data_IF_283842005726
#
_entry.id   IF_283842005726
#
_cell.length_a   1.000
_cell.length_b   1.000
_cell.length_c   1.000
_cell.angle_alpha   90.00
_cell.angle_beta   90.00
_cell.angle_gamma   90.00
#
_symmetry.space_group_name_H-M   'P 1'
#
loop_
_entity.id
_entity.type
_entity.pdbx_description
1 polymer ?
#
# COMPACT_ATOMS: atom_id res chain seq x y z
N UNK A 1 -10.66 25.91 17.11
CA UNK A 1 -11.45 24.77 17.93
C UNK A 1 -11.06 23.41 17.70
N UNK A 2 -10.36 23.59 19.02
CA UNK A 2 -9.66 22.00 19.35
C UNK A 2 -10.57 20.93 19.76
N UNK A 3 -10.92 19.82 18.56
CA UNK A 3 -11.41 18.80 18.57
C UNK A 3 -11.23 17.85 20.40
N UNK A 4 -11.95 17.45 20.42
CA UNK A 4 -12.02 16.48 21.43
C UNK A 4 -12.02 15.10 21.32
N UNK A 5 -11.26 14.11 21.55
CA UNK A 5 -11.08 12.78 20.70
C UNK A 5 -11.14 11.50 21.79
N UNK A 6 -12.33 12.19 22.48
CA UNK A 6 -12.46 10.83 23.31
C UNK A 6 -13.58 9.82 23.76
N UNK A 7 -14.50 10.21 23.00
CA UNK A 7 -16.01 9.00 22.71
C UNK A 7 -16.09 8.83 21.69
N UNK A 8 -15.89 7.28 21.11
CA UNK A 8 -16.86 6.56 19.97
C UNK A 8 -17.33 5.78 20.43
N UNK A 9 -18.17 5.29 20.09
CA UNK A 9 -18.84 3.49 20.97
C UNK A 9 -18.21 2.51 19.58
N UNK A 10 -18.02 1.40 20.15
CA UNK A 10 -17.41 0.06 19.11
C UNK A 10 -18.50 0.01 18.40
N UNK A 11 -18.46 -0.55 16.43
CA UNK A 11 -19.52 -1.31 16.17
C UNK A 11 -18.83 -2.52 15.62
N UNK A 12 -19.23 -4.01 15.52
CA UNK A 12 -18.12 -4.81 15.33
C UNK A 12 -18.47 -4.88 13.74
N UNK A 13 -17.45 -4.92 13.19
CA UNK A 13 -16.45 -5.18 11.88
C UNK A 13 -16.00 -6.74 11.36
N UNK A 14 -16.97 -7.00 10.08
CA UNK A 14 -16.51 -8.50 9.21
C UNK A 14 -15.37 -7.95 8.13
N UNK A 15 -14.10 -8.23 8.09
CA UNK A 15 -13.44 -7.84 6.93
C UNK A 15 -13.26 -8.43 5.73
N UNK A 16 -13.75 -8.14 4.38
CA UNK A 16 -13.36 -8.87 3.15
C UNK A 16 -12.03 -8.01 2.90
N UNK A 17 -11.42 -8.85 1.86
CA UNK A 17 -9.89 -8.87 1.72
C UNK A 17 -9.40 -7.92 0.76
N UNK A 18 -7.77 -7.40 1.57
CA UNK A 18 -6.79 -6.50 1.11
C UNK A 18 -5.82 -6.70 0.77
N UNK A 19 -4.99 -6.47 0.20
CA UNK A 19 -3.57 -6.65 -0.48
C UNK A 19 -2.91 -6.38 0.73
N UNK A 20 -2.72 -4.98 2.30
CA UNK A 20 -2.21 -4.86 3.13
C UNK A 20 -2.66 -6.30 3.94
N UNK A 21 -3.80 -6.58 4.15
CA UNK A 21 -3.58 -8.07 4.70
C UNK A 21 -2.92 -9.62 3.66
N UNK A 22 -2.38 -8.93 2.80
CA UNK A 22 -1.29 -9.57 2.12
C UNK A 22 0.21 -10.30 2.77
N UNK A 23 0.49 -8.71 3.49
CA UNK A 23 1.32 -9.02 4.02
C UNK A 23 0.96 -9.40 5.74
N UNK A 24 -0.32 -8.72 6.24
CA UNK A 24 -0.67 -9.21 7.23
C UNK A 24 -1.18 -10.58 7.06
N UNK A 25 -1.47 -10.98 6.29
CA UNK A 25 -1.73 -12.70 6.11
C UNK A 25 -0.86 -13.14 5.85
N UNK A 26 0.88 -12.66 6.08
CA UNK A 26 1.82 -13.45 6.20
C UNK A 26 2.21 -13.66 7.10
N UNK A 27 1.96 -12.96 7.85
CA UNK A 27 1.37 -13.33 9.93
C UNK A 27 0.34 -14.09 10.29
N UNK A 28 -0.84 -13.66 9.81
CA UNK A 28 -2.34 -14.81 9.73
C UNK A 28 -2.07 -16.10 9.13
N UNK A 29 -1.33 -16.27 8.24
CA UNK A 29 -0.95 -17.16 7.73
C UNK A 29 0.01 -18.56 8.04
N UNK A 30 0.94 -17.77 8.95
CA UNK A 30 2.31 -18.31 9.45
C UNK A 30 1.76 -18.60 10.87
N UNK A 31 0.83 -17.94 11.63
CA UNK A 31 0.40 -17.81 12.72
C UNK A 31 -1.20 -18.40 13.11
N UNK A 32 -2.06 -18.10 11.87
CA UNK A 32 -3.33 -18.47 11.40
C UNK A 32 -4.11 -17.37 13.11
N UNK A 33 -5.55 -16.98 12.44
CA UNK A 33 -6.38 -16.55 13.25
C UNK A 33 -6.66 -17.49 14.49
N UNK A 34 -7.35 -16.70 15.95
CA UNK A 34 -7.46 -17.13 17.11
C UNK A 34 -8.65 -18.60 17.11
N UNK A 35 -9.51 -18.35 16.04
CA UNK A 35 -10.06 -19.52 15.34
C UNK A 35 -9.80 -20.85 14.62
N UNK A 36 -8.75 -20.36 13.88
CA UNK A 36 -7.96 -21.27 12.62
C UNK A 36 -6.93 -22.25 13.70
N UNK A 37 -6.59 -21.67 15.26
CA UNK A 37 -5.58 -22.00 15.99
C UNK A 37 -6.19 -23.10 16.45
N UNK A 38 -7.23 -23.37 16.78
CA UNK A 38 -7.94 -24.44 17.30
C UNK A 38 -7.86 -25.62 16.53
N UNK A 39 -7.93 -25.14 15.11
CA UNK A 39 -8.26 -26.41 14.31
C UNK A 39 -6.18 -27.22 14.05
N UNK A 40 -5.48 -26.14 13.55
CA UNK A 40 -4.44 -25.96 13.29
C UNK A 40 -3.63 -26.95 14.99
N UNK A 41 -4.29 -26.82 15.87
CA UNK A 41 -3.64 -27.41 17.65
C UNK A 41 -4.20 -28.94 17.20
N UNK A 42 -5.69 -29.21 17.09
CA UNK A 42 -6.26 -30.49 16.90
C UNK A 42 -5.43 -31.40 15.88
N UNK A 43 -5.28 -30.45 14.35
CA UNK A 43 -4.24 -31.23 13.76
C UNK A 43 -3.10 -31.68 14.05
N UNK A 44 -2.59 -30.89 15.21
CA UNK A 44 -0.96 -31.26 15.51
C UNK A 44 -1.11 -32.65 16.55
N UNK A 45 -1.75 -32.37 17.32
CA UNK A 45 -2.47 -33.56 18.20
C UNK A 45 -2.91 -34.74 17.95
N UNK A 46 -3.40 -34.66 16.79
CA UNK A 46 -3.75 -36.12 15.68
C UNK A 46 -2.67 -36.77 15.24
N UNK A 47 -1.21 -35.61 14.26
CA UNK A 47 -0.25 -35.77 14.37
C UNK A 47 0.51 -36.62 14.96
N UNK A 48 0.36 -35.99 15.99
CA UNK A 48 1.69 -36.78 17.38
C UNK A 48 0.99 -38.19 17.70
N UNK A 49 -0.67 -38.35 17.73
CA UNK A 49 -1.11 -39.34 17.87
C UNK A 49 -0.84 -40.31 16.67
N UNK A 50 -1.04 -40.10 15.54
CA UNK A 50 -0.72 -40.68 14.27
C UNK A 50 0.98 -41.35 14.40
N UNK A 51 1.91 -40.60 14.75
CA UNK A 51 3.18 -40.58 15.33
C UNK A 51 3.20 -41.87 16.26
N UNK A 52 2.40 -41.73 17.42
CA UNK A 52 2.59 -42.36 18.20
C UNK A 52 2.23 -43.69 18.05
N UNK A 53 1.15 -43.47 17.16
CA UNK A 53 0.81 -45.29 16.51
C UNK A 53 1.85 -46.17 15.86
N UNK A 54 2.05 -44.93 15.06
CA UNK A 54 3.45 -45.52 13.71
C UNK A 54 4.57 -46.01 15.07
N UNK A 55 5.14 -45.38 16.15
CA UNK A 55 5.84 -46.46 17.04
C UNK A 55 5.20 -47.42 17.30
N UNK A 56 4.13 -47.31 18.06
CA UNK A 56 3.58 -49.15 19.02
C UNK A 56 3.75 -49.89 17.51
N UNK A 57 3.90 -49.88 16.14
CA UNK A 57 3.21 -50.58 15.00
C UNK A 57 4.50 -51.26 14.67
N UNK A 58 5.64 -50.30 14.75
CA UNK A 58 7.12 -50.77 14.66
C UNK A 58 7.77 -51.59 15.11
N UNK A 59 7.64 -51.73 16.63
CA UNK A 59 7.99 -52.10 17.63
C UNK A 59 8.41 -51.42 18.64
N UNK A 60 7.98 -50.05 19.01
CA UNK A 60 8.44 -49.22 20.41
C UNK A 60 9.28 -48.34 20.08
N UNK A 61 9.89 -47.89 21.37
CA UNK A 61 10.49 -46.64 21.12
C UNK A 61 11.99 -47.18 21.19
N UNK A 62 12.29 -48.29 21.41
CA UNK A 62 14.14 -48.82 20.75
C UNK A 62 14.70 -48.30 19.06
N UNK A 63 13.11 -48.05 18.44
CA UNK A 63 13.36 -47.59 17.37
C UNK A 63 13.57 -46.20 16.10
N UNK A 64 13.66 -45.74 15.65
CA UNK A 64 14.29 -44.11 15.33
C UNK A 64 13.11 -43.53 14.83
N UNK A 65 12.01 -44.09 14.98
CA UNK A 65 10.33 -43.40 13.96
C UNK A 65 9.88 -42.87 15.29
N UNK A 66 10.51 -42.50 16.96
CA UNK A 66 10.09 -41.39 17.40
C UNK A 66 10.59 -40.13 17.19
N UNK A 67 11.60 -39.96 16.80
CA UNK A 67 12.41 -38.93 16.09
C UNK A 67 11.66 -38.05 15.48
N UNK A 68 10.21 -38.92 14.48
CA UNK A 68 9.11 -38.23 14.47
C UNK A 68 8.40 -36.87 14.90
N UNK A 69 8.27 -37.54 16.27
CA UNK A 69 7.81 -36.32 17.62
C UNK A 69 8.43 -35.12 17.49
N UNK A 70 9.95 -35.25 16.88
CA UNK A 70 10.13 -33.73 16.97
C UNK A 70 9.43 -32.69 15.94
N UNK A 71 9.00 -33.34 14.58
CA UNK A 71 8.06 -32.11 14.03
C UNK A 71 6.68 -31.57 14.50
N UNK A 72 5.78 -32.34 15.53
CA UNK A 72 4.86 -31.92 15.50
C UNK A 72 5.15 -30.79 16.79
N UNK A 73 5.81 -31.06 17.60
CA UNK A 73 6.05 -30.05 18.71
C UNK A 73 7.03 -28.99 18.15
N UNK A 74 7.92 -28.91 17.55
CA UNK A 74 8.71 -28.30 16.81
C UNK A 74 7.34 -27.32 15.81
N UNK A 75 7.01 -27.59 15.38
CA UNK A 75 5.71 -26.70 14.35
C UNK A 75 4.32 -26.11 15.80
N UNK A 76 4.40 -26.93 16.37
CA UNK A 76 2.96 -25.67 17.82
C UNK A 76 4.44 -24.93 18.25
N UNK A 77 5.59 -25.15 18.27
CA UNK A 77 6.58 -23.88 19.61
C UNK A 77 6.01 -22.72 18.68
N UNK A 78 6.56 -23.04 16.92
CA UNK A 78 6.40 -21.97 15.61
C UNK A 78 5.28 -20.89 15.76
N UNK A 79 4.05 -22.09 15.69
CA UNK A 79 2.90 -21.09 16.06
C UNK A 79 2.30 -21.00 16.92
N UNK A 80 2.36 -21.23 18.00
CA UNK A 80 1.72 -21.18 19.52
C UNK A 80 2.67 -20.26 20.75
N UNK A 81 4.23 -20.33 20.32
CA UNK A 81 5.00 -19.85 21.22
C UNK A 81 5.93 -20.61 22.09
N UNK A 82 6.20 -19.89 22.96
CA UNK A 82 6.54 -21.33 24.25
C UNK A 82 5.94 -21.89 24.75
N UNK A 83 5.00 -21.88 25.13
CA UNK A 83 3.85 -22.27 26.32
C UNK A 83 3.44 -22.81 25.07
N UNK A 84 3.14 -22.95 23.92
CA UNK A 84 2.58 -24.23 23.51
C UNK A 84 3.35 -24.97 23.01
N UNK A 85 4.69 -25.00 22.44
CA UNK A 85 5.77 -25.74 22.02
C UNK A 85 5.90 -26.43 23.66
N UNK A 86 6.35 -26.01 24.57
CA UNK A 86 6.09 -26.69 25.99
C UNK A 86 5.15 -28.04 26.26
N UNK A 87 3.43 -27.33 25.94
CA UNK A 87 2.63 -28.42 26.45
C UNK A 87 2.92 -29.33 25.14
N UNK A 88 2.91 -29.16 23.76
CA UNK A 88 3.43 -29.90 22.77
C UNK A 88 4.16 -31.15 23.22
N UNK A 89 5.32 -31.20 23.52
CA UNK A 89 6.70 -31.51 23.67
C UNK A 89 6.26 -32.57 25.11
N UNK A 90 5.53 -32.00 26.26
CA UNK A 90 4.84 -32.48 27.52
C UNK A 90 4.66 -33.22 27.08
N UNK A 91 3.30 -33.26 26.35
CA UNK A 91 2.01 -34.47 26.06
C UNK A 91 2.94 -35.71 25.09
N UNK A 92 3.64 -35.25 24.07
CA UNK A 92 4.38 -35.95 23.69
C UNK A 92 5.35 -36.99 24.34
N UNK A 93 6.42 -36.47 24.98
CA UNK A 93 7.06 -36.69 26.29
C UNK A 93 6.03 -38.26 26.93
N UNK A 94 5.01 -37.25 27.86
CA UNK A 94 3.76 -38.09 28.43
C UNK A 94 3.67 -39.47 27.55
N UNK A 95 2.95 -39.11 26.22
CA UNK A 95 2.37 -40.28 25.45
C UNK A 95 3.56 -41.30 25.07
N UNK A 96 4.86 -41.16 24.99
CA UNK A 96 5.72 -41.94 24.38
C UNK A 96 6.77 -42.09 25.66
N UNK A 97 6.07 -41.92 26.83
CA UNK A 97 6.70 -42.52 27.94
C UNK A 97 5.98 -44.00 28.72
N UNK A 98 5.54 -43.04 29.90
CA UNK A 98 4.49 -44.42 30.67
C UNK A 98 3.57 -45.41 29.99
N UNK A 99 3.32 -44.56 28.74
CA UNK A 99 2.29 -45.64 28.22
C UNK A 99 2.47 -46.45 26.76
N UNK A 100 3.83 -46.14 26.18
CA UNK A 100 4.54 -46.74 25.71
C UNK A 100 5.64 -48.20 26.05
N UNK A 101 5.82 -49.20 25.33
CA UNK A 101 6.44 -50.17 25.79
C UNK A 101 8.23 -49.88 24.97
N UNK A 102 9.53 -50.12 25.81
CA UNK A 102 11.00 -49.98 24.76
C UNK A 102 10.60 -50.92 23.67
N UNK A 103 10.07 -52.40 23.92
CA UNK A 103 9.87 -53.08 22.83
C UNK A 103 8.73 -54.19 22.70
N UNK A 104 7.54 -53.41 22.09
CA UNK A 104 6.42 -54.14 21.74
C UNK A 104 6.20 -55.77 21.88
N UNK A 105 7.04 -56.59 21.05
CA UNK A 105 7.08 -58.06 20.97
C UNK A 105 7.24 -58.51 22.05
N UNK A 106 8.18 -58.05 22.73
CA UNK A 106 9.05 -58.20 24.11
C UNK A 106 7.94 -57.98 25.67
N UNK A 107 7.13 -56.90 25.08
CA UNK A 107 6.17 -55.74 26.46
C UNK A 107 7.26 -55.24 27.34
N UNK A 108 8.40 -55.19 27.00
CA UNK A 108 9.28 -54.43 27.84
C UNK A 108 8.94 -53.06 28.56
N UNK A 109 9.03 -52.84 29.27
CA UNK A 109 8.64 -51.73 30.13
C UNK A 109 9.92 -50.88 30.04
N UNK A 110 9.78 -49.39 30.04
CA UNK A 110 10.72 -48.66 29.55
C UNK A 110 11.23 -48.33 31.17
N UNK A 111 12.77 -48.18 31.16
CA UNK A 111 13.47 -47.51 31.87
C UNK A 111 12.61 -45.36 32.79
N UNK A 112 12.34 -45.72 33.73
CA UNK A 112 11.97 -44.39 34.18
C UNK A 112 12.74 -43.19 33.70
N UNK A 113 14.10 -43.25 33.83
CA UNK A 113 14.87 -42.13 33.67
C UNK A 113 14.90 -42.19 32.05
N UNK A 114 14.78 -43.28 30.92
CA UNK A 114 14.94 -43.37 30.19
C UNK A 114 13.96 -42.22 29.32
N UNK A 115 12.63 -42.44 29.88
CA UNK A 115 11.50 -41.42 28.96
C UNK A 115 11.43 -40.25 30.00
N UNK A 116 11.87 -40.28 31.40
CA UNK A 116 11.94 -38.55 31.75
C UNK A 116 12.85 -37.67 30.97
N UNK A 117 14.02 -38.21 30.46
CA UNK A 117 15.09 -37.86 29.71
C UNK A 117 14.39 -36.89 28.28
N UNK A 118 14.02 -38.29 27.77
CA UNK A 118 12.90 -37.78 26.24
C UNK A 118 11.97 -36.24 26.58
N UNK A 119 11.25 -36.78 27.63
CA UNK A 119 10.02 -35.94 28.24
C UNK A 119 10.78 -34.40 28.17
N UNK A 120 12.15 -34.28 28.78
CA UNK A 120 12.57 -33.13 29.06
C UNK A 120 13.35 -32.68 27.66
N UNK A 121 13.82 -33.61 26.78
CA UNK A 121 14.52 -33.03 25.39
C UNK A 121 13.53 -32.49 24.32
N UNK A 122 12.03 -33.25 24.30
CA UNK A 122 10.80 -32.52 23.67
C UNK A 122 10.35 -31.33 24.27
N UNK A 123 10.45 -31.69 25.53
CA UNK A 123 9.63 -30.08 26.04
C UNK A 123 10.62 -28.90 25.55
N UNK A 124 12.26 -29.26 25.93
CA UNK A 124 13.03 -28.12 25.72
C UNK A 124 12.85 -27.49 24.16
N UNK A 125 13.00 -28.76 23.34
CA UNK A 125 13.20 -28.65 21.97
C UNK A 125 11.62 -27.39 21.63
N UNK A 126 10.54 -27.72 21.93
CA UNK A 126 9.42 -27.25 22.03
C UNK A 126 9.23 -25.95 22.64
N UNK A 127 10.28 -25.62 23.95
CA UNK A 127 10.23 -24.32 24.15
C UNK A 127 11.39 -23.24 23.52
N UNK A 128 12.60 -24.03 22.81
CA UNK A 128 13.63 -23.40 22.20
C UNK A 128 12.87 -22.71 20.54
N UNK A 129 12.13 -23.48 20.26
CA UNK A 129 11.04 -23.52 18.64
C UNK A 129 10.20 -22.50 18.97
N UNK A 130 9.72 -22.32 19.86
CA UNK A 130 8.27 -21.38 20.69
C UNK A 130 9.32 -20.50 20.76
N UNK A 131 10.17 -20.40 21.42
CA UNK A 131 10.77 -18.47 21.84
C UNK A 131 11.31 -18.03 20.89
N UNK A 132 11.69 -19.19 19.54
CA UNK A 132 12.15 -18.41 17.87
C UNK A 132 11.10 -17.89 17.44
N UNK A 133 10.04 -18.67 17.47
CA UNK A 133 8.55 -18.21 16.86
C UNK A 133 8.01 -17.19 17.90
N UNK A 134 8.05 -16.79 19.19
CA UNK A 134 7.76 -15.58 19.86
C UNK A 134 8.65 -14.40 19.20
N UNK A 135 10.30 -14.73 18.77
CA UNK A 135 10.79 -13.52 18.58
C UNK A 135 11.03 -13.42 17.48
N UNK A 136 10.07 -14.14 16.62
CA UNK A 136 9.51 -13.79 14.72
C UNK A 136 8.60 -13.19 15.20
N UNK A 137 7.58 -13.38 15.28
CA UNK A 137 5.72 -12.97 16.01
C UNK A 137 6.44 -11.35 16.39
N UNK A 138 7.48 -11.04 17.37
CA UNK A 138 7.50 -9.90 17.74
C UNK A 138 8.31 -8.57 16.45
N UNK A 139 9.45 -9.60 16.27
CA UNK A 139 9.68 -8.67 14.29
C UNK A 139 8.75 -8.30 13.52
N UNK A 140 7.98 -9.29 13.68
CA UNK A 140 6.86 -8.44 12.20
C UNK A 140 5.68 -8.06 13.23
N UNK A 141 5.62 -8.06 14.40
CA UNK A 141 4.58 -6.96 15.03
C UNK A 141 5.32 -5.33 14.60
N UNK A 142 6.68 -5.23 15.09
CA UNK A 142 7.14 -3.93 14.92
C UNK A 142 7.25 -3.55 13.30
N UNK A 143 7.28 -4.62 12.49
CA UNK A 143 7.48 -4.03 11.18
C UNK A 143 6.19 -3.48 10.64
N UNK A 144 5.29 -4.34 11.10
CA UNK A 144 3.50 -3.59 10.89
C UNK A 144 3.31 -2.33 11.73
N UNK A 145 3.77 -2.18 13.12
CA UNK A 145 3.30 -0.90 13.47
C UNK A 145 4.02 0.38 12.65
N UNK A 146 5.63 0.10 12.53
CA UNK A 146 6.53 0.70 11.54
C UNK A 146 5.52 0.86 10.02
N UNK A 147 5.06 0.04 9.42
CA UNK A 147 4.03 0.15 8.19
C UNK A 147 3.45 1.61 8.65
N UNK A 148 2.11 0.82 9.10
CA UNK A 148 1.69 1.93 9.65
C UNK A 148 1.33 3.65 9.99
N UNK A 149 2.74 3.58 11.03
CA UNK A 149 3.11 4.36 11.23
C UNK A 149 3.11 5.40 9.72
N UNK A 150 4.11 5.25 9.25
CA UNK A 150 4.66 5.34 7.74
C UNK A 150 3.50 6.25 7.06
N UNK A 151 2.50 4.92 6.76
CA UNK A 151 1.72 5.46 5.78
C UNK A 151 0.83 6.26 6.10
N UNK A 152 0.29 6.21 7.43
CA UNK A 152 -0.46 7.81 8.35
C UNK A 152 0.89 9.04 8.20
N UNK A 153 2.03 9.21 7.94
CA UNK A 153 2.76 9.93 7.87
C UNK A 153 2.49 10.72 6.65
N UNK A 154 3.02 9.69 5.59
CA UNK A 154 2.60 9.83 3.94
C UNK A 154 1.20 10.27 3.36
N UNK A 155 0.45 10.16 4.25
CA UNK A 155 -0.92 10.41 4.27
C UNK A 155 -1.41 11.90 4.48
N UNK A 156 -0.53 12.53 5.78
CA UNK A 156 -0.60 13.63 6.19
C UNK A 156 0.29 14.86 5.33
N UNK A 157 1.69 13.86 4.88
CA UNK A 157 2.39 14.97 4.14
C UNK A 157 1.31 15.18 2.48
N UNK A 158 1.13 13.94 2.34
CA UNK A 158 -0.03 14.60 0.63
C UNK A 158 -0.77 15.61 0.62
N UNK A 159 -2.05 15.86 1.83
CA UNK A 159 -3.05 16.18 2.57
C UNK A 159 -2.21 17.67 2.89
N UNK A 160 -0.81 17.81 3.54
CA UNK A 160 -0.62 19.25 3.64
C UNK A 160 -0.09 19.88 2.18
N UNK A 161 0.53 19.15 1.32
CA UNK A 161 0.69 19.59 0.14
C UNK A 161 -0.52 20.07 -1.10
N UNK A 162 -1.63 19.31 -0.44
CA UNK A 162 -2.66 19.82 -1.36
C UNK A 162 -3.40 20.87 -0.53
N UNK A 163 -2.96 21.23 0.43
CA UNK A 163 -3.54 22.27 1.62
C UNK A 163 -2.37 23.53 1.20
N UNK A 164 -1.12 23.13 0.77
CA UNK A 164 -0.18 24.47 0.21
C UNK A 164 -0.79 24.97 -1.18
N UNK A 165 -1.57 23.95 -1.78
CA UNK A 165 -2.26 23.96 -3.22
C UNK A 165 -2.66 24.78 -3.38
N UNK A 166 -4.03 24.86 -2.30
CA UNK A 166 -5.53 25.06 -1.51
C UNK A 166 -4.96 26.70 -1.11
N UNK A 167 -3.95 27.32 -0.54
CA UNK A 167 -3.80 27.95 -0.35
C UNK A 167 -3.44 29.22 -1.55
N UNK A 168 -3.01 28.81 -2.57
CA UNK A 168 -2.60 29.60 -3.78
C UNK A 168 -3.68 29.34 -4.65
N UNK A 169 -4.71 28.26 -4.89
CA UNK A 169 -5.87 27.94 -5.60
C UNK A 169 -6.81 28.93 -5.42
N UNK A 170 -7.78 29.50 -5.87
CA UNK A 170 -9.33 29.84 -4.93
C UNK A 170 -10.29 28.73 -4.54
N UNK A 171 -9.23 27.56 -4.98
CA UNK A 171 -10.06 26.05 -4.32
C UNK A 171 -9.69 26.24 -2.88
N UNK A 172 -10.23 25.48 -2.13
CA UNK A 172 -10.03 25.49 -0.52
C UNK A 172 -9.89 23.94 -0.10
N UNK A 173 -8.69 23.38 0.64
CA UNK A 173 -8.73 22.34 1.40
C UNK A 173 -10.24 21.63 1.63
N UNK A 174 -10.98 21.63 1.67
CA UNK A 174 -12.13 21.36 2.17
C UNK A 174 -13.08 20.97 0.65
N UNK A 175 -12.74 21.48 -0.43
CA UNK A 175 -12.95 21.11 -1.92
C UNK A 175 -12.58 19.90 -1.98
N UNK A 176 -11.30 19.70 -1.85
CA UNK A 176 -10.40 18.35 -2.22
C UNK A 176 -11.35 16.69 -1.50
N UNK A 177 -11.24 17.19 -0.32
CA UNK A 177 -12.02 16.33 0.77
C UNK A 177 -13.35 15.83 0.41
N UNK A 178 -14.85 17.13 0.10
CA UNK A 178 -15.67 16.54 -0.40
C UNK A 178 -15.93 15.50 -1.48
N UNK A 179 -14.59 16.43 -2.81
CA UNK A 179 -14.81 15.90 -4.10
C UNK A 179 -14.46 13.82 -3.88
N UNK A 180 -13.23 13.47 -2.38
CA UNK A 180 -13.15 12.61 -2.02
C UNK A 180 -14.09 11.99 -0.98
N UNK A 181 -15.07 12.59 -1.01
CA UNK A 181 -16.08 11.52 0.16
C UNK A 181 -16.99 11.52 -1.01
N UNK A 182 -17.15 12.04 -2.06
CA UNK A 182 -18.30 12.29 -2.95
C UNK A 182 -17.54 10.83 -3.79
N UNK A 183 -16.26 10.93 -3.87
CA UNK A 183 -15.69 9.51 -5.05
C UNK A 183 -15.86 8.18 -3.88
N UNK A 184 -16.09 8.57 -3.24
CA UNK A 184 -16.22 6.87 -1.97
C UNK A 184 -17.72 6.52 -2.51
N UNK A 185 -18.54 7.44 -1.96
CA UNK A 185 -20.07 6.86 -2.15
C UNK A 185 -20.48 6.38 -3.72
N UNK A 186 -19.59 7.37 -4.91
CA UNK A 186 -20.09 6.70 -6.18
C UNK A 186 -19.42 6.03 -6.57
N UNK A 187 -17.86 5.79 -5.76
CA UNK A 187 -16.89 4.02 -5.97
C UNK A 187 -18.02 2.93 -5.26
N UNK A 188 -18.46 3.13 -4.00
CA UNK A 188 -18.80 1.91 -3.62
C UNK A 188 -20.75 1.71 -4.40
N UNK A 189 -21.31 2.74 -4.84
CA UNK A 189 -22.21 2.54 -5.55
C UNK A 189 -22.30 1.75 -7.07
N UNK A 190 -20.73 1.95 -7.43
CA UNK A 190 -20.20 1.73 -9.03
C UNK A 190 -19.65 -0.20 -8.63
N UNK A 191 -19.31 -0.80 -7.89
CA UNK A 191 -18.80 -1.93 -6.93
C UNK A 191 -17.40 -1.53 -6.88
N UNK A 192 -17.16 -0.42 -6.57
CA UNK A 192 -15.47 -0.66 -6.30
C UNK A 192 -15.52 -1.08 -4.94
N UNK A 193 -14.07 -2.48 -4.40
CA UNK A 193 -14.00 -2.41 -3.22
C UNK A 193 -12.43 -2.32 -3.53
N UNK A 194 -11.45 -2.39 -1.80
CA UNK A 194 -10.27 -2.90 -1.68
C UNK A 194 -9.59 -1.39 -1.69
N UNK A 195 -8.66 -2.05 -3.08
CA UNK A 195 -7.55 -1.14 -3.47
C UNK A 195 -8.28 0.15 -4.51
N UNK A 196 -8.89 -0.14 -5.27
CA UNK A 196 -9.58 0.65 -6.27
C UNK A 196 -10.28 1.88 -5.89
N UNK A 197 -11.20 1.50 -4.48
CA UNK A 197 -11.48 2.14 -4.09
C UNK A 197 -11.33 3.49 -2.68
N UNK A 198 -9.41 2.93 -2.69
CA UNK A 198 -8.65 3.76 -2.19
C UNK A 198 -7.36 4.38 -3.23
N UNK A 199 -7.66 3.76 -4.37
CA UNK A 199 -7.03 4.25 -5.17
C UNK A 199 -8.31 5.96 -5.82
N UNK A 200 -9.50 5.28 -5.91
CA UNK A 200 -10.38 6.83 -6.12
C UNK A 200 -10.24 7.92 -5.16
N UNK A 201 -10.26 7.47 -3.90
CA UNK A 201 -10.48 8.22 -2.63
C UNK A 201 -8.88 9.33 -3.18
N UNK A 202 -7.57 8.74 -3.32
CA UNK A 202 -6.36 9.64 -3.41
C UNK A 202 -6.04 10.17 -4.40
N UNK A 203 -6.37 9.59 -5.48
CA UNK A 203 -7.11 10.66 -7.01
C UNK A 203 -7.48 11.34 -6.82
N UNK A 204 -8.72 11.53 -5.65
CA UNK A 204 -10.02 12.90 -5.69
C UNK A 204 -9.23 14.00 -4.94
N UNK A 205 -8.35 13.36 -3.87
CA UNK A 205 -7.85 14.03 -3.26
C UNK A 205 -6.60 14.80 -3.85
N UNK A 206 -5.99 14.06 -4.55
CA UNK A 206 -4.71 14.77 -5.49
C UNK A 206 -5.23 15.07 -6.82
N UNK A 207 -6.20 14.99 -7.39
CA UNK A 207 -6.09 15.66 -9.03
C UNK A 207 -5.91 16.88 -9.28
N UNK A 208 -5.71 17.83 -8.77
CA UNK A 208 -5.23 19.02 -8.56
C UNK A 208 -4.09 19.54 -8.05
N UNK A 209 -3.30 18.04 -7.62
CA UNK A 209 -1.67 18.33 -7.36
C UNK A 209 -0.78 19.38 -8.57
N UNK A 210 -1.09 18.98 -9.70
CA UNK A 210 -0.11 19.54 -10.36
C UNK A 210 0.41 21.09 -10.71
N UNK A 211 -1.26 21.63 -10.03
CA UNK A 211 -1.27 23.01 -9.93
C UNK A 211 -0.48 23.78 -9.56
N UNK A 212 0.58 23.30 -8.93
CA UNK A 212 2.11 23.86 -8.34
C UNK A 212 2.88 23.99 -9.09
N UNK A 213 2.48 23.42 -10.40
CA UNK A 213 3.46 23.76 -11.25
C UNK A 213 2.85 24.86 -12.30
N UNK A 214 1.69 25.41 -12.26
CA UNK A 214 1.19 26.70 -13.19
C UNK A 214 1.33 28.13 -12.37
N UNK A 215 1.87 29.11 -13.32
CA UNK A 215 1.96 30.37 -13.00
C UNK A 215 0.86 30.86 -12.28
N UNK A 216 0.93 32.15 -11.34
CA UNK A 216 0.69 32.76 -10.45
C UNK A 216 -0.94 33.34 -11.16
N UNK A 217 -0.06 34.08 -12.18
CA UNK A 217 -0.33 34.86 -13.44
C UNK A 217 -1.58 33.59 -14.07
N UNK A 218 -1.59 32.90 -14.57
CA UNK A 218 -2.56 32.25 -15.04
C UNK A 218 -3.42 31.45 -14.13
N UNK A 219 -2.90 30.67 -12.89
CA UNK A 219 -4.19 30.52 -11.95
C UNK A 219 -5.14 31.22 -11.24
N UNK A 220 -5.00 32.37 -11.19
CA UNK A 220 -5.52 33.43 -10.22
C UNK A 220 -5.90 34.65 -11.32
N UNK A 221 -6.03 34.01 -12.47
CA UNK A 221 -6.46 35.17 -13.68
C UNK A 221 -7.84 36.02 -13.36
N UNK A 222 -7.89 37.01 -13.38
CA UNK A 222 -9.46 37.46 -13.28
C UNK A 222 -10.28 37.53 -15.09
N UNK A 223 -10.74 36.39 -15.13
CA UNK A 223 -11.45 36.11 -16.22
C UNK A 223 -11.20 34.93 -16.94
N UNK A 224 -11.46 34.76 -18.22
CA UNK A 224 -11.21 33.90 -18.99
C UNK A 224 -9.97 33.63 -19.65
N UNK A 225 -9.38 32.58 -19.79
CA UNK A 225 -8.06 32.55 -20.28
C UNK A 225 -7.79 32.37 -21.59
N UNK A 226 -6.76 32.76 -22.01
CA UNK A 226 -6.43 32.67 -23.70
C UNK A 226 -6.26 31.25 -23.62
N UNK A 227 -6.05 30.69 -25.36
CA UNK A 227 -6.25 29.41 -25.20
C UNK A 227 -4.67 28.81 -25.12
N UNK A 228 -3.61 30.37 -25.09
CA UNK A 228 -2.13 29.48 -24.76
C UNK A 228 -1.96 29.01 -23.56
N UNK A 229 -2.81 30.40 -22.86
CA UNK A 229 -2.81 30.45 -21.00
C UNK A 229 -3.48 29.04 -20.63
N UNK A 230 -4.67 28.55 -21.16
CA UNK A 230 -5.73 27.23 -21.10
C UNK A 230 -4.64 26.42 -21.46
N UNK A 231 -3.55 26.24 -22.35
CA UNK A 231 -2.57 25.26 -22.91
C UNK A 231 -1.82 24.88 -21.63
N UNK A 232 -1.51 26.19 -21.15
CA UNK A 232 -0.14 25.85 -19.67
C UNK A 232 -1.08 24.95 -18.38
N UNK A 233 -2.19 26.03 -18.34
CA UNK A 233 -3.09 25.41 -17.58
C UNK A 233 -3.48 23.86 -17.47
N UNK A 234 -4.14 23.53 -18.66
CA UNK A 234 -4.22 21.93 -18.96
C UNK A 234 -3.18 21.03 -18.59
N UNK A 235 -1.12 21.46 -18.61
CA UNK A 235 -0.41 20.57 -17.97
C UNK A 235 -0.44 20.49 -16.58
N UNK A 236 -0.93 21.16 -15.75
CA UNK A 236 -1.30 20.55 -14.35
C UNK A 236 -1.66 19.12 -14.15
N UNK A 237 -2.58 18.35 -15.11
CA UNK A 237 -2.70 16.88 -15.24
C UNK A 237 -1.26 16.31 -15.14
N UNK A 238 -0.30 16.58 -16.20
CA UNK A 238 0.77 16.00 -16.99
C UNK A 238 1.68 16.00 -15.74
N UNK A 239 1.84 17.54 -14.94
CA UNK A 239 2.60 17.69 -13.58
C UNK A 239 2.44 16.87 -12.70
N UNK A 240 0.72 16.28 -12.09
CA UNK A 240 0.50 15.77 -11.36
C UNK A 240 0.55 14.50 -11.46
N UNK A 241 0.62 13.93 -12.57
CA UNK A 241 1.20 12.49 -13.15
C UNK A 241 2.49 11.94 -12.87
N UNK A 242 3.12 12.80 -13.53
CA UNK A 242 4.65 12.74 -13.08
C UNK A 242 5.37 13.03 -11.77
N UNK A 243 4.62 13.83 -11.22
CA UNK A 243 4.98 14.30 -9.58
C UNK A 243 5.02 12.91 -9.03
N UNK A 244 3.65 12.44 -9.13
CA UNK A 244 3.30 10.89 -8.04
C UNK A 244 3.89 9.60 -8.58
N UNK A 245 4.18 9.83 -9.92
CA UNK A 245 4.99 8.75 -10.36
C UNK A 245 6.54 8.46 -9.97
N UNK A 246 7.01 10.14 -10.12
CA UNK A 246 8.55 10.39 -9.03
C UNK A 246 8.41 10.10 -8.01
N UNK A 247 7.56 10.20 -7.49
CA UNK A 247 7.44 9.89 -5.73
C UNK A 247 7.49 8.49 -5.75
N UNK A 248 6.42 7.34 -6.04
CA UNK A 248 6.82 6.51 -6.18
C UNK A 248 6.02 5.54 -7.17
N UNK A 249 6.85 4.62 -7.79
CA UNK A 249 5.75 3.91 -8.63
C UNK A 249 4.69 3.16 -8.14
N UNK A 250 4.24 2.96 -6.51
CA UNK A 250 3.22 2.36 -6.27
C UNK A 250 1.69 3.81 -6.51
N UNK A 251 2.27 4.69 -6.85
CA UNK A 251 1.11 5.99 -6.89
C UNK A 251 0.82 5.46 -8.46
N UNK A 252 1.61 5.11 -9.29
CA UNK A 252 1.21 4.91 -10.70
C UNK A 252 -0.41 4.80 -11.37
N UNK A 253 -1.37 3.79 -10.34
CA UNK A 253 -2.75 3.90 -10.35
C UNK A 253 -3.12 4.88 -10.34
N UNK A 254 -3.03 5.76 -9.38
CA UNK A 254 -3.67 7.25 -8.62
C UNK A 254 -3.32 8.11 -9.60
N UNK A 255 -1.99 8.35 -10.27
CA UNK A 255 -1.45 8.93 -11.33
C UNK A 255 -2.36 8.93 -12.68
N UNK A 256 -2.29 7.48 -12.99
CA UNK A 256 -3.30 7.35 -14.48
C UNK A 256 -4.82 8.02 -13.88
N UNK A 257 -5.47 8.42 -12.66
CA UNK A 257 -7.18 8.49 -12.61
C UNK A 257 -6.85 9.92 -12.68
N UNK A 258 -5.71 10.61 -12.14
CA UNK A 258 -5.64 12.01 -11.95
C UNK A 258 -5.07 12.58 -13.34
N UNK A 259 -4.38 11.58 -14.25
CA UNK A 259 -4.55 12.24 -15.35
C UNK A 259 -5.55 11.88 -16.34
N UNK A 260 -6.53 11.17 -15.98
CA UNK A 260 -7.86 11.03 -16.42
C UNK A 260 -8.89 11.93 -16.69
N UNK A 261 -8.94 12.66 -15.31
CA UNK A 261 -10.00 13.32 -14.33
C UNK A 261 -10.48 14.64 -15.52
N UNK A 262 -10.15 14.99 -16.35
CA UNK A 262 -10.49 15.75 -17.52
C UNK A 262 -10.47 15.62 -18.82
N UNK A 263 -10.53 14.39 -19.07
CA UNK A 263 -11.05 13.34 -20.32
C UNK A 263 -13.07 13.28 -20.27
N UNK A 264 -13.06 13.82 -21.45
CA UNK A 264 -14.61 13.49 -22.40
C UNK A 264 -14.68 12.45 -22.77
N UNK A 265 -16.05 11.76 -22.20
CA UNK A 265 -16.71 10.06 -22.59
C UNK A 265 -16.53 10.87 -24.07
N UNK A 266 -16.95 12.11 -24.66
CA UNK A 266 -16.77 12.33 -26.54
C UNK A 266 -15.49 12.51 -26.81
N UNK A 267 -14.43 12.28 -26.24
CA UNK A 267 -12.79 12.60 -26.57
C UNK A 267 -12.47 13.48 -27.25
N UNK A 268 -13.59 14.77 -26.51
CA UNK A 268 -12.70 15.88 -27.04
C UNK A 268 -12.10 16.45 -25.04
N UNK A 269 -11.71 15.82 -24.62
CA UNK A 269 -11.08 16.25 -23.67
C UNK A 269 -9.45 16.09 -23.24
N UNK A 270 -8.88 16.23 -21.93
CA UNK A 270 -7.75 16.36 -21.98
C UNK A 270 -7.09 15.22 -21.19
N UNK A 271 -5.59 14.93 -21.02
CA UNK A 271 -4.49 15.42 -21.96
C UNK A 271 -4.54 14.05 -23.15
N UNK A 272 -4.98 12.91 -23.51
CA UNK A 272 -4.91 11.82 -24.59
C UNK A 272 -6.12 12.19 -25.52
N UNK A 273 -7.19 12.69 -25.57
CA UNK A 273 -8.03 12.59 -25.95
C UNK A 273 -9.29 11.57 -26.03
N UNK A 274 -9.02 10.80 -24.84
CA UNK A 274 -9.68 9.26 -24.99
C UNK A 274 -10.99 9.42 -24.90
N UNK A 275 -11.43 8.32 -25.45
CA UNK A 275 -12.95 8.51 -25.51
C UNK A 275 -13.66 7.49 -25.07
N UNK A 276 -15.33 7.47 -24.23
CA UNK A 276 -15.78 6.30 -24.15
C UNK A 276 -15.34 5.01 -22.82
N UNK A 277 -14.91 4.08 -23.11
CA UNK A 277 -14.82 3.19 -21.87
C UNK A 277 -13.23 3.07 -21.98
N UNK A 278 -12.59 3.54 -22.87
CA UNK A 278 -10.62 3.84 -22.42
C UNK A 278 -10.38 5.02 -21.56
N UNK A 279 -11.20 5.33 -21.30
CA UNK A 279 -11.60 6.66 -19.87
C UNK A 279 -12.06 5.27 -18.93
N UNK A 280 -10.29 5.50 -17.64
CA UNK A 280 -10.54 4.65 -16.77
C UNK A 280 -12.03 4.92 -15.82
N UNK A 281 -12.53 3.98 -15.18
CA UNK A 281 -13.80 4.09 -15.11
C UNK A 281 -13.52 5.37 -13.29
N UNK A 282 -12.28 5.08 -12.61
CA UNK A 282 -12.52 6.25 -11.63
C UNK A 282 -12.07 7.86 -12.37
N UNK A 283 -11.35 7.93 -13.36
CA UNK A 283 -10.80 8.89 -14.15
C UNK A 283 -12.52 9.40 -14.50
N UNK A 284 -14.06 8.94 -14.88
CA UNK A 284 -14.75 9.36 -15.54
C UNK A 284 -15.77 9.69 -14.04
N UNK A 285 -15.56 8.85 -12.65
CA UNK A 285 -16.48 9.30 -11.68
C UNK A 285 -16.04 10.61 -11.09
N UNK A 286 -14.28 10.84 -11.40
CA UNK A 286 -14.21 12.30 -10.77
C UNK A 286 -13.75 13.30 -11.75
N UNK A 287 -14.14 13.22 -13.12
CA UNK A 287 -14.76 14.20 -13.99
C UNK A 287 -16.10 14.49 -13.96
N UNK A 288 -17.04 13.91 -13.57
CA UNK A 288 -18.77 14.37 -13.06
C UNK A 288 -18.29 14.98 -11.69
N UNK A 289 -17.37 14.76 -10.58
CA UNK A 289 -17.34 15.38 -9.19
C UNK A 289 -16.54 16.31 -9.23
N UNK A 290 -15.77 16.67 -9.91
CA UNK A 290 -14.95 18.08 -9.92
C UNK A 290 -15.85 19.17 -10.24
N UNK A 291 -16.46 18.74 -11.50
CA UNK A 291 -17.01 19.57 -12.53
C UNK A 291 -18.19 20.11 -11.47
N UNK A 292 -19.22 18.63 -11.09
CA UNK A 292 -20.38 19.25 -9.84
C UNK A 292 -20.03 20.26 -9.08
N UNK A 293 -18.62 20.21 -8.50
CA UNK A 293 -18.07 20.89 -6.80
C UNK A 293 -17.71 22.60 -7.66
N UNK A 294 -17.19 22.04 -8.78
CA UNK A 294 -16.71 23.45 -9.64
C UNK A 294 -17.81 24.57 -9.61
N UNK A 295 -19.75 24.33 -10.42
CA UNK A 295 -20.12 24.33 -10.27
C UNK A 295 -20.76 25.02 -9.07
N UNK A 296 -21.14 24.30 -7.96
CA UNK A 296 -22.03 24.60 -6.83
C UNK A 296 -21.10 25.47 -5.97
N UNK A 297 -19.62 25.45 -5.85
CA UNK A 297 -18.98 26.32 -5.00
C UNK A 297 -18.52 27.46 -5.64
N UNK A 298 -18.58 28.48 -4.10
CA UNK A 298 -17.77 29.73 -4.96
C UNK A 298 -16.53 30.03 -5.65
N UNK A 299 -16.40 30.71 -6.90
CA UNK A 299 -15.21 31.65 -7.71
C UNK A 299 -15.13 32.97 -7.47
N UNK A 300 -14.27 33.65 -7.31
CA UNK A 300 -13.76 35.01 -7.19
C UNK A 300 -14.56 35.69 -8.33
N UNK A 301 -15.30 35.02 -9.49
CA UNK A 301 -15.81 35.46 -10.88
C UNK A 301 -17.23 35.05 -10.92
N UNK A 302 -17.42 33.86 -10.30
CA UNK A 302 -18.92 33.76 -10.50
C UNK A 302 -19.27 33.01 -8.69
N UNK A 303 -20.67 33.21 -9.08
CA UNK A 303 -21.45 32.97 -7.64
C UNK A 303 -21.80 31.05 -7.76
N UNK A 304 -21.76 30.59 -6.91
CA UNK A 304 -21.97 29.18 -6.50
C UNK A 304 -23.07 29.33 -7.61
N UNK A 305 -23.80 27.70 -8.39
CA UNK A 305 -24.94 27.45 -8.95
C UNK A 305 -25.65 26.43 -8.27
N UNK A 306 -26.85 26.82 -7.73
CA UNK A 306 -27.92 26.33 -6.96
C UNK A 306 -27.51 24.39 -7.25
N UNK A 307 -27.37 23.55 -6.43
CA UNK A 307 -26.96 21.84 -6.86
C UNK A 307 -28.02 21.54 -7.66
N UNK A 308 -29.35 21.80 -7.45
CA UNK A 308 -30.32 21.14 -8.32
C UNK A 308 -30.40 21.53 -9.88
N UNK A 309 -29.55 22.76 -10.15
CA UNK A 309 -29.22 23.38 -11.48
C UNK A 309 -28.55 22.49 -12.20
N UNK A 310 -27.01 22.52 -11.28
CA UNK A 310 -25.85 21.86 -11.44
C UNK A 310 -26.18 20.43 -11.65
N UNK A 311 -26.82 19.61 -11.38
CA UNK A 311 -27.74 18.65 -11.54
C UNK A 311 -28.03 18.29 -13.03
N UNK A 312 -29.05 19.13 -13.13
CA UNK A 312 -29.97 19.56 -14.55
C UNK A 312 -28.62 19.87 -15.33
N UNK A 313 -27.85 20.57 -15.21
CA UNK A 313 -26.44 20.41 -16.28
C UNK A 313 -26.11 19.11 -16.56
N UNK A 314 -25.18 18.56 -15.00
CA UNK A 314 -24.98 17.46 -15.68
C UNK A 314 -25.67 16.49 -16.35
N UNK A 315 -26.71 16.31 -16.17
CA UNK A 315 -27.86 15.23 -16.83
C UNK A 315 -28.12 15.54 -18.43
N UNK A 316 -27.79 16.92 -18.52
CA UNK A 316 -27.81 17.42 -19.78
C UNK A 316 -26.70 17.17 -20.72
N UNK A 317 -25.23 16.85 -20.24
CA UNK A 317 -24.19 16.63 -20.59
C UNK A 317 -23.97 15.01 -20.63
N UNK A 318 -24.74 14.06 -20.36
CA UNK A 318 -24.04 12.79 -20.14
C UNK A 318 -24.63 11.81 -21.61
N UNK A 319 -23.49 11.20 -21.89
CA UNK A 319 -23.27 11.05 -23.30
C UNK A 319 -21.91 11.42 -24.17
N UNK A 320 -22.03 13.31 -23.50
CA UNK A 320 -21.51 14.32 -24.36
C UNK A 320 -20.03 14.06 -23.74
N UNK A 321 -20.04 14.65 -22.52
CA UNK A 321 -18.52 15.06 -21.48
C UNK A 321 -19.10 13.74 -20.84
N UNK A 322 -20.16 13.47 -20.34
CA UNK A 322 -20.22 12.78 -19.01
C UNK A 322 -20.35 11.02 -19.59
N UNK A 323 -19.95 10.37 -18.72
CA UNK A 323 -20.43 8.79 -18.69
C UNK A 323 -21.85 8.65 -18.66
N UNK A 324 -22.91 8.14 -19.21
CA UNK A 324 -24.05 7.82 -18.76
C UNK A 324 -24.35 7.09 -17.67
N UNK A 325 -23.83 6.04 -17.19
CA UNK A 325 -23.52 5.11 -16.38
C UNK A 325 -23.02 5.71 -15.38
N UNK A 326 -21.83 6.50 -15.23
CA UNK A 326 -21.25 7.29 -13.79
C UNK A 326 -22.67 8.45 -13.52
N UNK A 327 -23.15 9.53 -14.19
CA UNK A 327 -24.15 10.53 -14.51
C UNK A 327 -25.54 9.48 -13.98
N UNK A 328 -26.22 8.39 -14.12
CA UNK A 328 -27.11 8.00 -13.71
C UNK A 328 -26.48 7.64 -12.27
N UNK A 329 -26.13 7.17 -11.97
CA UNK A 329 -25.14 7.05 -10.36
C UNK A 329 -25.27 8.27 -9.64
N UNK A 330 -24.55 8.71 -10.23
CA UNK A 330 -24.47 10.28 -9.48
C UNK A 330 -25.92 10.89 -9.15
N UNK A 331 -26.94 10.74 -10.21
CA UNK A 331 -28.00 11.01 -9.63
C UNK A 331 -28.94 10.12 -9.02
N UNK A 332 -28.95 9.08 -8.97
CA UNK A 332 -29.22 8.58 -7.95
C UNK A 332 -28.68 8.96 -6.26
N UNK A 333 -27.48 9.28 -6.24
CA UNK A 333 -26.99 8.98 -4.84
C UNK A 333 -27.41 10.86 -4.49
N UNK A 334 -27.24 11.57 -5.28
CA UNK A 334 -27.95 13.17 -5.36
C UNK A 334 -29.30 12.89 -4.44
N UNK A 335 -29.58 11.88 -5.38
CA UNK A 335 -31.68 12.27 -4.88
C UNK A 335 -31.95 11.18 -3.40
N UNK A 336 -30.72 10.65 -3.27
CA UNK A 336 -30.67 9.72 -1.57
C UNK A 336 -30.34 10.69 -0.60
N UNK A 337 -29.51 11.78 -0.87
CA UNK A 337 -29.01 12.74 -0.26
C UNK A 337 -27.54 12.12 0.78
N UNK A 338 -26.47 11.20 -0.52
CA UNK A 338 -25.57 10.66 0.21
C UNK A 338 -24.12 11.22 -0.03
N UNK A 339 -24.29 12.43 -1.06
CA UNK A 339 -23.46 13.12 -1.50
C UNK A 339 -23.04 14.53 -0.51
N UNK A 340 -22.24 15.19 0.00
CA UNK A 340 -22.10 16.14 0.56
C UNK A 340 -21.69 17.33 -0.22
N UNK A 341 -22.03 18.51 0.16
CA UNK A 341 -22.21 19.96 -0.56
C UNK A 341 -21.41 20.58 0.10
N UNK A 342 -20.87 22.31 -0.45
CA UNK A 342 -20.48 23.17 0.33
C UNK A 342 -21.29 23.81 1.41
N UNK A 343 -22.07 23.86 1.14
CA UNK A 343 -23.40 24.39 2.17
C UNK A 343 -23.85 23.57 3.55
N UNK A 344 -23.26 21.78 3.57
CA UNK A 344 -23.09 21.09 4.33
C UNK A 344 -22.75 21.42 5.57
N UNK A 345 -23.24 20.95 6.91
CA UNK A 345 -22.48 21.63 8.37
C UNK A 345 -21.17 20.46 8.43
N UNK A 346 -19.92 20.48 8.39
CA UNK A 346 -18.62 19.93 7.99
C UNK A 346 -18.77 18.68 8.99
N UNK A 347 -19.47 18.93 9.90
CA UNK A 347 -20.34 17.13 10.87
C UNK A 347 -20.27 16.38 9.75
N UNK A 348 -21.00 16.42 8.93
CA UNK A 348 -21.00 15.12 7.64
C UNK A 348 -19.85 14.68 7.12
N UNK A 349 -18.93 15.11 7.24
CA UNK A 349 -17.68 14.42 6.53
C UNK A 349 -16.87 14.00 7.50
N UNK A 350 -17.59 12.30 7.36
CA UNK A 350 -16.80 10.98 7.99
C UNK A 350 -15.82 11.13 7.28
N UNK A 351 -14.72 11.13 8.67
CA UNK A 351 -13.44 11.14 8.68
C UNK A 351 -12.74 9.48 7.98
N UNK A 352 -12.32 9.58 6.59
CA UNK A 352 -12.06 8.63 5.60
C UNK A 352 -12.20 7.09 6.32
N UNK A 353 -12.55 6.27 6.09
CA UNK A 353 -12.45 5.20 6.34
C UNK A 353 -11.29 4.50 6.88
N UNK A 354 -10.64 4.07 7.71
CA UNK A 354 -9.52 3.83 8.32
C UNK A 354 -8.77 2.39 6.97
N UNK A 355 -9.33 2.26 6.47
CA UNK A 355 -9.26 1.30 5.04
C UNK A 355 -9.14 1.69 4.06
N UNK A 356 -8.67 3.54 3.92
CA UNK A 356 -8.59 4.38 2.81
C UNK A 356 -7.41 4.99 3.05
N UNK A 357 -6.37 4.06 4.19
CA UNK A 357 -5.12 4.96 4.33
C UNK A 357 -4.05 4.48 3.65
N UNK A 358 -3.23 4.83 3.27
CA UNK A 358 -1.43 4.55 2.27
C UNK A 358 -1.02 3.75 2.63
N UNK A 359 -1.91 2.58 3.29
CA UNK A 359 -0.95 1.15 4.50
C UNK A 359 -0.66 0.63 3.09
N UNK A 360 -1.68 0.63 1.99
CA UNK A 360 -1.24 -0.93 0.87
C UNK A 360 0.14 -0.58 0.15
N UNK A 361 -0.06 0.98 -0.63
CA UNK A 361 1.35 1.68 -1.20
C UNK A 361 2.52 1.55 0.08
N UNK A 362 2.27 1.74 0.91
CA UNK A 362 3.37 1.81 1.57
C UNK A 362 3.99 0.04 2.07
N UNK A 363 2.98 -0.66 2.18
CA UNK A 363 3.08 -2.00 2.46
C UNK A 363 3.83 -2.65 1.57
N UNK A 364 3.66 -2.03 0.20
CA UNK A 364 4.02 -2.81 -1.34
C UNK A 364 5.39 -1.81 -1.66
N UNK A 365 5.63 -0.84 -1.08
CA UNK A 365 7.23 -0.06 -1.14
C UNK A 365 8.16 -0.82 -0.13
N UNK A 366 7.24 -1.18 1.20
CA UNK A 366 8.42 -2.11 2.06
C UNK A 366 8.67 -3.48 1.19
N UNK A 367 7.79 -3.75 0.88
CA UNK A 367 7.77 -5.62 0.77
C UNK A 367 8.72 -5.35 -0.42
N UNK A 368 8.74 -4.51 -1.50
CA UNK A 368 9.77 -4.25 -3.01
C UNK A 368 11.55 -3.97 -2.25
N UNK A 369 11.11 -3.47 -1.24
CA UNK A 369 12.84 -2.66 -0.79
C UNK A 369 13.02 -4.06 0.18
N UNK A 370 12.32 -4.88 0.30
CA UNK A 370 12.55 -5.71 1.57
C UNK A 370 12.90 -7.04 0.30
N UNK A 371 12.40 -7.49 -0.91
CA UNK A 371 13.26 -8.30 -1.66
C UNK A 371 14.52 -7.68 -2.55
N UNK A 372 14.22 -6.30 -2.82
CA UNK A 372 15.48 -5.51 -3.41
C UNK A 372 16.64 -5.66 -2.15
N UNK A 373 16.81 -5.96 -1.09
CA UNK A 373 17.52 -6.37 -0.28
C UNK A 373 18.33 -7.58 -0.02
N UNK A 374 16.97 -8.51 -0.23
CA UNK A 374 17.76 -9.91 0.08
C UNK A 374 17.91 -10.49 -1.53
N UNK A 375 17.94 -9.64 -2.53
CA UNK A 375 18.88 -9.97 -3.84
C UNK A 375 19.95 -9.07 -4.06
N UNK A 376 20.01 -8.23 -3.20
CA UNK A 376 21.49 -7.42 -3.01
C UNK A 376 22.48 -8.45 -2.11
N UNK A 377 21.81 -8.87 -0.94
CA UNK A 377 22.41 -9.75 0.12
C UNK A 377 22.98 -11.16 -0.54
N UNK A 378 22.22 -11.65 -1.33
CA UNK A 378 22.81 -12.92 -2.26
C UNK A 378 23.33 -12.79 -3.49
N UNK A 379 23.94 -11.28 -4.01
CA UNK A 379 24.45 -11.07 -4.81
C UNK A 379 25.83 -10.80 -4.23
N UNK A 380 26.27 -10.54 -2.98
CA UNK A 380 27.10 -10.11 -2.14
C UNK A 380 27.97 -11.33 -2.08
N UNK A 381 27.71 -12.73 -2.35
CA UNK A 381 28.51 -14.11 -1.99
C UNK A 381 29.06 -14.49 -3.21
N UNK A 382 29.04 -14.02 -4.56
CA UNK A 382 29.33 -13.93 -5.83
C UNK A 382 30.26 -13.21 -6.82
N UNK A 383 30.85 -12.16 -6.19
CA UNK A 383 31.63 -11.47 -7.14
C UNK A 383 33.01 -10.89 -6.03
N UNK A 384 34.05 -11.78 -5.54
CA UNK A 384 35.81 -11.82 -5.35
C UNK A 384 36.16 -12.42 -5.71
N UNK A 385 36.24 -12.59 -7.32
CA UNK A 385 37.58 -12.15 -8.17
C UNK A 385 37.33 -11.74 -9.80
N UNK A 386 38.20 -10.79 -10.01
CA UNK A 386 38.98 -9.89 -11.16
C UNK A 386 38.02 -8.89 -11.47
N UNK A 387 38.70 -7.52 -10.86
CA UNK A 387 38.87 -6.42 -11.58
C UNK A 387 39.93 -5.88 -11.81
N UNK A 388 40.40 -6.30 -13.40
CA UNK A 388 41.55 -5.58 -13.67
C UNK A 388 40.57 -4.38 -14.50
N UNK A 389 41.02 -3.16 -14.89
CA UNK A 389 40.46 -2.43 -15.23
C UNK A 389 40.68 -2.24 -17.24
N UNK A 390 39.76 -2.60 -18.05
CA UNK A 390 40.05 -1.75 -19.06
C UNK A 390 40.09 -0.42 -19.65
N UNK A 391 41.73 -0.12 -20.38
CA UNK A 391 41.56 1.13 -21.12
C UNK A 391 40.35 1.65 -22.00
N UNK A 392 40.15 2.84 -21.82
CA UNK A 392 39.61 3.24 -22.92
C UNK A 392 40.11 3.45 -24.31
N UNK A 393 39.11 3.22 -25.22
CA UNK A 393 39.52 3.98 -26.80
C UNK A 393 38.24 3.97 -27.75
N UNK A 394 37.92 5.01 -27.53
CA UNK A 394 36.55 5.01 -28.69
C UNK A 394 37.26 4.56 -30.44
N UNK A 395 36.49 4.54 -31.13
CA UNK A 395 36.92 3.79 -32.54
C UNK A 395 37.38 5.13 -33.77
N UNK A 396 38.20 4.42 -34.28
CA UNK A 396 38.99 5.32 -35.84
C UNK A 396 37.87 5.93 -36.66
N UNK A 397 37.88 7.52 -36.99
CA UNK A 397 38.62 7.85 -38.43
C UNK A 397 38.11 9.40 -38.29
N UNK A 398 39.06 10.13 -39.29
CA UNK A 398 40.22 10.28 -39.95
C UNK A 398 40.61 11.70 -40.14
N UNK A 399 41.91 11.79 -40.33
CA UNK A 399 43.25 12.57 -41.02
C UNK A 399 42.40 13.84 -41.55
N UNK A 400 43.01 15.02 -41.45
CA UNK A 400 44.17 15.68 -41.45
C UNK A 400 44.12 16.74 -42.41
N UNK A 401 45.75 17.76 -42.30
CA UNK A 401 45.94 19.11 -42.44
C UNK A 401 45.42 20.59 -42.30
N UNK A 402 45.16 21.21 -41.46
CA UNK A 402 46.81 22.04 -41.74
C UNK A 402 46.86 23.02 -40.54
N UNK A 403 47.89 23.30 -40.11
CA UNK A 403 49.00 24.90 -39.90
C UNK A 403 48.32 26.39 -39.71
N UNK A 404 48.38 26.85 -38.74
CA UNK A 404 49.08 27.98 -38.80
C UNK A 404 48.53 29.25 -39.07
N UNK A 405 49.11 29.98 -37.47
CA UNK A 405 49.20 31.69 -38.01
C UNK A 405 47.94 32.72 -37.36
N UNK A 406 48.50 33.18 -36.06
CA UNK A 406 48.74 34.36 -35.57
C UNK A 406 48.53 35.45 -34.25
N UNK A 407 49.26 35.16 -33.37
CA UNK A 407 50.65 36.12 -33.31
C UNK A 407 49.70 37.50 -32.87
N UNK A 408 50.39 37.94 -31.24
CA UNK A 408 49.89 39.30 -31.04
C UNK A 408 48.40 39.04 -30.06
N UNK A 409 48.82 39.20 -28.79
CA UNK A 409 50.25 40.40 -28.32
C UNK A 409 49.86 40.25 -26.43
N UNK A 410 50.57 40.69 -25.62
CA UNK A 410 50.94 40.82 -24.08
C UNK A 410 51.58 40.40 -23.44
N UNK A 411 53.14 39.76 -23.33
CA UNK A 411 53.84 39.67 -22.45
C UNK A 411 53.95 41.00 -21.50
N UNK A 412 53.88 40.83 -20.06
CA UNK A 412 54.80 41.09 -19.34
C UNK A 412 54.68 41.02 -17.98
N UNK A 413 55.00 40.37 -16.76
CA UNK A 413 55.74 40.06 -15.65
C UNK A 413 54.77 40.64 -14.50
N UNK A 414 54.16 40.55 -13.74
CA UNK A 414 54.93 39.93 -12.14
C UNK A 414 55.08 41.54 -11.37
N UNK A 415 54.11 41.82 -10.57
CA UNK A 415 54.72 42.43 -9.39
C UNK A 415 52.95 41.98 -8.11
N UNK A 416 53.83 41.36 -7.45
CA UNK A 416 53.61 40.94 -5.96
C UNK A 416 52.71 42.30 -5.09
N UNK A 417 51.69 42.53 -4.42
CA UNK A 417 51.11 42.70 -3.09
C UNK A 417 49.78 42.40 -3.20
N UNK A 418 49.58 42.30 -1.83
CA UNK A 418 48.30 41.77 -0.84
C UNK A 418 47.54 42.74 -0.87
N UNK A 419 45.97 42.96 -0.24
CA UNK A 419 45.77 41.55 0.67
C UNK A 419 45.07 39.98 0.03
#
# INVERSE_FOLDING_TARGET
MFYNLETLPSLPFTPRETPARRVLSLSERLFGKRRDSGIVALLLALMEMGIAVLVFLTGGTQFVYLQFMYIPVGIAGLIFGSVGGLLFGVFAGVMLGPFMPLDVATGTAQPVLGWVIRLFFLSLQGLVAGFVGDLLKQRVRVVEVVAEELALTYGRILRALVGLIAERDDKTADHSERVAYNAIQMGRALGFHGMDLETLYWAAVLHDLGKVGIPESILNKPGPLTSEERAVMERHVDIGYRMLVNASTEFTPIAEVVAAHHERWDGQGYPNHVANSSIPLAGRVLSVLDVFEALTSKRPYRDPMPPLEALALIESESGGRFDPQVVQVFVQLFHEQKLAFPDDDDTKLEAPPRTLRLEHIVARTVARGAHLKVCADNRVVTTIQRASPPRNRADATAHLVTERALSRGGQSRVASQHP
#
